data_IF_941862617070
#
_entry.id   IF_941862617070
#
_cell.length_a   1.000
_cell.length_b   1.000
_cell.length_c   1.000
_cell.angle_alpha   90.00
_cell.angle_beta   90.00
_cell.angle_gamma   90.00
#
_symmetry.space_group_name_H-M   'P 1'
#
loop_
_entity.id
_entity.type
_entity.pdbx_description
1 polymer ?
#
# COMPACT_ATOMS: atom_id res chain seq x y z
N UNK A 1 -34.58 -7.60 8.36
CA UNK A 1 -34.39 -7.71 9.68
C UNK A 1 -33.67 -8.62 9.53
N UNK A 2 -34.57 -9.97 9.87
CA UNK A 2 -33.51 -11.13 9.99
C UNK A 2 -32.49 -11.83 9.36
N UNK A 3 -32.74 -11.67 8.42
CA UNK A 3 -31.65 -12.64 7.26
C UNK A 3 -30.42 -11.57 7.15
N UNK A 4 -30.20 -10.14 7.53
CA UNK A 4 -28.94 -9.75 7.52
C UNK A 4 -28.18 -10.36 8.81
N UNK A 5 -29.17 -10.02 9.59
CA UNK A 5 -28.51 -10.62 11.22
C UNK A 5 -27.95 -12.02 10.93
N UNK A 6 -28.55 -12.83 10.27
CA UNK A 6 -28.10 -14.66 10.20
C UNK A 6 -26.85 -14.47 9.00
N UNK A 7 -27.02 -13.48 8.05
CA UNK A 7 -25.91 -13.62 7.07
C UNK A 7 -24.31 -13.21 7.85
N UNK A 8 -24.48 -12.09 8.55
CA UNK A 8 -23.20 -11.86 9.19
C UNK A 8 -22.51 -12.59 10.67
N UNK A 9 -24.18 -13.57 11.14
CA UNK A 9 -23.54 -14.26 12.27
C UNK A 9 -22.85 -15.61 11.84
N UNK A 10 -22.91 -15.95 10.87
CA UNK A 10 -21.96 -17.07 10.49
C UNK A 10 -20.93 -16.77 9.35
N UNK A 11 -20.41 -15.88 9.00
CA UNK A 11 -19.66 -15.21 8.13
C UNK A 11 -18.50 -14.73 8.56
N UNK A 12 -16.86 -14.53 8.58
CA UNK A 12 -15.74 -14.01 9.26
C UNK A 12 -15.67 -12.32 8.18
N UNK A 13 -16.05 -11.35 8.90
CA UNK A 13 -15.84 -10.35 8.49
C UNK A 13 -14.32 -9.86 7.66
N UNK A 14 -14.14 -9.57 6.68
CA UNK A 14 -12.91 -9.02 6.25
C UNK A 14 -13.24 -7.09 6.25
N UNK A 15 -12.22 -6.51 7.10
CA UNK A 15 -12.20 -5.61 7.56
C UNK A 15 -11.83 -4.38 6.52
N UNK A 16 -12.49 -3.70 5.69
CA UNK A 16 -12.45 -3.25 4.46
C UNK A 16 -12.33 -1.25 4.74
N UNK A 17 -11.77 -0.54 4.46
CA UNK A 17 -11.67 0.85 4.05
C UNK A 17 -12.01 1.25 2.89
N UNK A 18 -12.00 2.42 2.27
CA UNK A 18 -12.27 3.03 0.92
C UNK A 18 -11.77 4.17 1.33
N UNK A 19 -10.34 4.21 0.78
CA UNK A 19 -10.05 6.36 0.76
C UNK A 19 -10.36 6.39 -0.67
N UNK A 20 -10.32 8.12 -0.95
CA UNK A 20 -10.58 8.52 -2.38
C UNK A 20 -12.05 7.80 -2.88
N UNK A 21 -13.08 7.71 -1.98
CA UNK A 21 -14.39 6.94 -2.14
C UNK A 21 -15.39 7.32 -3.36
N UNK A 22 -15.38 8.37 -3.61
CA UNK A 22 -16.24 9.39 -4.32
C UNK A 22 -17.40 8.84 -4.19
N UNK A 23 -18.31 8.74 -4.81
CA UNK A 23 -19.45 7.94 -4.55
C UNK A 23 -19.70 6.82 -3.93
N UNK A 24 -18.74 5.84 -4.13
CA UNK A 24 -19.07 4.50 -3.46
C UNK A 24 -18.61 3.39 -4.61
N UNK A 25 -17.83 3.61 -5.97
CA UNK A 25 -17.61 2.63 -6.78
C UNK A 25 -16.84 1.41 -5.87
N UNK A 26 -15.64 1.48 -5.21
CA UNK A 26 -14.99 0.40 -4.47
C UNK A 26 -15.59 -0.31 -3.35
N UNK A 27 -16.77 0.90 -3.21
CA UNK A 27 -17.53 0.59 -1.42
C UNK A 27 -18.22 -0.34 -1.97
N UNK A 28 -19.14 -0.32 -3.11
CA UNK A 28 -20.49 -1.24 -3.19
C UNK A 28 -19.57 -2.47 -4.32
N UNK A 29 -18.64 -2.40 -5.06
CA UNK A 29 -18.15 -3.77 -5.64
C UNK A 29 -17.59 -4.35 -4.70
N UNK A 30 -17.20 -4.01 -3.45
CA UNK A 30 -16.62 -5.28 -2.13
C UNK A 30 -17.47 -5.36 -1.51
N UNK A 31 -18.79 -4.74 -1.35
CA UNK A 31 -19.91 -4.86 -0.27
C UNK A 31 -20.36 -6.08 -1.57
N UNK A 32 -20.61 -5.92 -2.60
CA UNK A 32 -21.60 -7.66 -3.25
C UNK A 32 -20.64 -8.43 -3.32
N UNK A 33 -19.12 -7.96 -3.15
CA UNK A 33 -18.51 -9.76 -3.16
C UNK A 33 -18.52 -10.32 -1.37
N UNK A 34 -19.08 -11.31 -1.77
CA UNK A 34 -19.11 -12.37 -0.45
C UNK A 34 -19.07 -13.99 -1.13
N UNK A 35 -18.82 -15.05 -0.29
CA UNK A 35 -19.04 -16.31 -0.53
C UNK A 35 -19.67 -16.64 0.62
N UNK A 36 -19.87 -18.46 0.83
CA UNK A 36 -20.48 -18.93 2.02
C UNK A 36 -20.18 -18.68 3.46
N UNK A 37 -18.93 -18.10 3.37
CA UNK A 37 -17.65 -17.90 4.75
C UNK A 37 -17.50 -16.86 4.79
N UNK A 38 -17.32 -15.94 3.71
CA UNK A 38 -16.75 -14.50 4.10
C UNK A 38 -17.31 -13.56 3.57
N UNK A 39 -17.01 -12.13 3.79
CA UNK A 39 -17.99 -10.84 3.35
C UNK A 39 -17.35 -10.19 3.34
N UNK A 40 -17.05 -8.52 3.16
CA UNK A 40 -16.38 -7.59 3.58
C UNK A 40 -17.31 -6.39 4.69
N UNK A 41 -16.60 -6.51 5.64
CA UNK A 41 -17.26 -5.59 6.53
C UNK A 41 -16.95 -4.23 6.64
N UNK A 42 -17.40 -3.41 5.90
CA UNK A 42 -17.22 -1.79 5.54
C UNK A 42 -17.22 -1.06 6.73
N UNK A 43 -15.80 -0.50 7.13
CA UNK A 43 -15.60 0.01 8.20
C UNK A 43 -15.88 1.94 8.02
N UNK A 44 -14.95 2.30 7.07
CA UNK A 44 -14.99 4.03 7.07
C UNK A 44 -14.84 4.01 5.25
N UNK A 45 -15.55 5.06 4.90
CA UNK A 45 -14.82 5.80 3.84
C UNK A 45 -14.67 7.27 3.92
N UNK A 46 -13.79 7.19 2.73
CA UNK A 46 -12.85 8.70 3.00
C UNK A 46 -13.08 9.74 1.43
N UNK A 47 -13.27 10.79 1.52
CA UNK A 47 -13.48 11.13 0.47
C UNK A 47 -13.49 13.42 1.01
N UNK A 48 -12.62 14.12 0.14
CA UNK A 48 -13.04 15.39 0.57
C UNK A 48 -14.35 16.18 0.36
N UNK A 49 -15.27 16.00 -0.67
CA UNK A 49 -16.68 16.37 -1.36
C UNK A 49 -17.88 15.84 -0.31
N UNK A 50 -18.49 16.29 0.30
CA UNK A 50 -19.02 16.23 1.03
C UNK A 50 -20.88 15.92 0.75
N UNK A 51 -20.64 15.63 -1.11
CA UNK A 51 -21.93 15.05 -1.76
C UNK A 51 -21.60 13.22 -1.44
N UNK A 52 -20.40 13.22 -1.54
CA UNK A 52 -19.86 11.75 -1.46
C UNK A 52 -20.52 11.27 -0.32
N UNK A 53 -20.26 12.27 1.10
CA UNK A 53 -20.57 11.72 2.53
C UNK A 53 -21.95 11.76 2.40
N UNK A 54 -22.66 12.45 1.97
CA UNK A 54 -24.12 12.25 1.85
C UNK A 54 -24.71 10.86 1.17
N UNK A 55 -23.97 10.61 -0.21
CA UNK A 55 -24.36 9.49 -0.87
C UNK A 55 -24.15 8.29 -0.15
N UNK A 56 -22.70 8.04 0.96
CA UNK A 56 -22.49 6.83 1.50
C UNK A 56 -23.66 6.76 2.93
N UNK A 57 -23.97 8.33 3.23
CA UNK A 57 -24.89 7.90 4.21
C UNK A 57 -26.03 7.81 3.93
N UNK A 58 -26.73 7.85 3.21
CA UNK A 58 -27.85 7.25 2.68
C UNK A 58 -27.62 5.60 2.21
N UNK A 59 -27.15 5.58 1.27
CA UNK A 59 -26.66 4.30 0.70
C UNK A 59 -26.23 3.29 1.57
N UNK A 60 -25.40 3.29 2.95
CA UNK A 60 -24.80 2.35 3.57
C UNK A 60 -25.34 2.53 4.70
N UNK A 61 -25.41 3.68 5.56
CA UNK A 61 -26.43 3.65 7.08
C UNK A 61 -27.81 3.79 6.39
N UNK A 62 -28.26 4.45 5.74
CA UNK A 62 -29.85 4.80 6.43
C UNK A 62 -30.39 3.58 5.31
N UNK A 63 -30.16 3.13 3.99
CA UNK A 63 -30.92 2.08 3.25
C UNK A 63 -30.82 1.03 3.85
N UNK A 64 -28.69 0.11 4.03
CA UNK A 64 -28.44 -0.92 3.94
C UNK A 64 -28.53 -0.76 5.98
N UNK A 65 -28.49 0.15 6.68
CA UNK A 65 -28.06 0.01 7.99
C UNK A 65 -27.37 -0.65 8.60
N UNK A 66 -26.41 -0.43 7.61
CA UNK A 66 -24.66 -0.67 8.46
C UNK A 66 -24.13 0.86 9.49
N UNK A 67 -22.87 0.18 10.00
CA UNK A 67 -22.70 1.40 10.87
C UNK A 67 -21.37 1.59 10.22
N UNK A 68 -20.92 2.35 9.14
CA UNK A 68 -20.24 3.29 8.43
C UNK A 68 -19.52 3.88 8.87
N UNK A 69 -18.63 4.25 8.79
CA UNK A 69 -18.18 5.66 9.04
C UNK A 69 -17.66 6.45 7.71
N UNK A 70 -17.78 7.86 7.79
CA UNK A 70 -17.37 8.68 6.67
C UNK A 70 -16.26 9.87 7.02
N UNK A 71 -15.68 9.84 6.98
CA UNK A 71 -14.53 11.39 7.13
C UNK A 71 -14.37 12.39 5.98
N UNK A 72 -15.25 12.87 6.17
CA UNK A 72 -14.96 14.57 4.87
C UNK A 72 -13.89 14.65 4.92
N UNK A 73 -12.63 15.08 4.99
CA UNK A 73 -11.59 15.69 5.16
C UNK A 73 -10.69 15.27 3.77
N UNK A 74 -9.64 16.35 4.09
CA UNK A 74 -8.71 16.31 2.81
C UNK A 74 -7.89 15.59 3.75
N UNK A 75 -7.35 14.89 2.72
CA UNK A 75 -5.93 13.66 3.01
C UNK A 75 -4.51 14.07 3.11
N UNK A 76 -4.73 15.30 2.81
CA UNK A 76 -3.02 16.33 2.99
C UNK A 76 -3.18 17.21 4.47
N UNK A 77 -4.37 16.97 4.24
CA UNK A 77 -4.00 17.57 6.43
C UNK A 77 -3.39 16.61 6.78
N UNK A 78 -2.19 17.55 8.08
CA UNK A 78 -1.89 16.68 8.95
C UNK A 78 -2.57 15.90 10.11
N UNK A 79 -3.89 15.94 10.29
CA UNK A 79 -4.96 15.97 11.33
C UNK A 79 -5.87 14.87 10.65
N UNK A 80 -5.87 14.57 9.30
CA UNK A 80 -6.02 13.45 8.86
C UNK A 80 -5.99 12.18 9.18
N UNK A 81 -4.35 11.72 9.38
CA UNK A 81 -4.23 10.34 9.87
C UNK A 81 -4.50 10.28 11.51
N UNK A 82 -3.77 10.63 12.01
CA UNK A 82 -4.43 10.74 13.72
C UNK A 82 -5.83 10.78 13.71
N UNK A 83 -7.03 11.84 13.14
CA UNK A 83 -8.46 11.06 13.02
C UNK A 83 -8.93 10.08 12.82
N UNK A 84 -8.62 9.61 11.28
CA UNK A 84 -8.55 7.92 10.88
C UNK A 84 -8.02 7.09 12.31
N UNK A 85 -7.12 7.27 12.92
CA UNK A 85 -6.70 6.18 13.79
C UNK A 85 -7.95 6.41 14.79
N UNK A 86 -7.73 7.55 15.23
CA UNK A 86 -9.01 7.43 16.21
C UNK A 86 -10.29 6.91 15.94
N UNK A 87 -10.71 7.18 14.61
CA UNK A 87 -12.08 6.71 14.26
C UNK A 87 -11.91 5.09 14.48
N UNK A 88 -11.04 4.84 14.01
CA UNK A 88 -10.62 2.80 13.79
C UNK A 88 -10.50 2.23 15.08
N UNK A 89 -10.11 2.91 15.79
CA UNK A 89 -9.06 2.23 17.63
C UNK A 89 -8.25 1.32 16.96
N UNK A 90 -8.56 0.23 17.89
CA UNK A 90 -7.96 -1.04 17.90
C UNK A 90 -8.16 -1.67 16.77
N UNK A 91 -8.87 -1.45 15.96
CA UNK A 91 -9.34 -2.65 14.80
C UNK A 91 -8.59 -2.79 13.99
N UNK A 92 -8.17 -3.78 13.74
CA UNK A 92 -7.04 -4.05 12.28
C UNK A 92 -8.03 -4.42 11.02
N UNK A 93 -7.15 -3.60 10.52
CA UNK A 93 -7.47 -3.50 8.56
C UNK A 93 -7.21 -4.40 7.55
N UNK A 94 -7.99 -4.83 6.86
CA UNK A 94 -7.76 -6.41 6.27
C UNK A 94 -6.96 -5.73 4.83
N UNK A 95 -8.51 -4.70 4.61
CA UNK A 95 -8.43 -4.53 3.35
C UNK A 95 -8.48 -2.98 2.82
N UNK A 96 -7.63 -1.87 2.27
CA UNK A 96 -7.99 -1.01 1.77
C UNK A 96 -7.83 -0.29 0.28
N UNK A 97 -9.14 0.12 -0.36
CA UNK A 97 -8.60 0.62 -1.55
C UNK A 97 -8.64 2.02 -1.49
N UNK A 98 -7.99 2.66 -2.50
CA UNK A 98 -8.04 4.10 -2.90
C UNK A 98 -7.57 4.51 -4.67
N UNK A 99 -8.27 5.61 -5.14
CA UNK A 99 -7.82 6.16 -6.08
C UNK A 99 -7.21 7.46 -6.05
N UNK A 100 -5.87 7.51 -5.74
CA UNK A 100 -5.16 8.76 -5.68
C UNK A 100 -4.92 9.24 -7.30
N UNK A 101 -5.27 10.69 -7.15
CA UNK A 101 -5.09 10.71 -8.46
C UNK A 101 -3.82 11.62 -8.59
N UNK A 102 -3.24 11.17 -9.96
CA UNK A 102 -1.56 11.47 -9.70
C UNK A 102 -1.49 12.97 -10.84
N UNK A 103 -1.55 13.76 -10.25
CA UNK A 103 -2.05 14.72 -10.77
C UNK A 103 -0.63 15.65 -10.79
N UNK A 104 0.42 15.44 -9.65
CA UNK A 104 1.54 16.24 -9.40
C UNK A 104 2.91 15.18 -10.53
N UNK A 105 2.51 14.08 -10.37
CA UNK A 105 3.52 13.48 -11.70
C UNK A 105 2.64 14.00 -13.11
N UNK A 106 2.36 14.74 -13.46
CA UNK A 106 2.17 15.58 -14.70
C UNK A 106 2.37 16.54 -15.51
N UNK A 107 2.57 17.32 -13.72
CA UNK A 107 3.61 18.77 -14.07
C UNK A 107 5.25 18.84 -13.75
N UNK A 108 5.65 17.66 -14.52
CA UNK A 108 7.41 17.52 -14.16
C UNK A 108 7.96 18.00 -15.23
N UNK A 109 7.13 18.77 -16.56
CA UNK A 109 7.46 19.68 -17.56
C UNK A 109 7.47 20.57 -17.46
N UNK A 110 7.45 21.50 -16.14
CA UNK A 110 7.71 22.87 -15.59
C UNK A 110 7.93 23.06 -14.31
N UNK A 111 9.30 23.26 -14.16
CA UNK A 111 10.21 23.11 -13.17
C UNK A 111 10.16 23.87 -11.77
N UNK A 112 8.87 23.73 -10.98
CA UNK A 112 8.85 23.50 -9.93
C UNK A 112 8.79 22.54 -8.82
N UNK A 113 9.81 22.16 -8.31
CA UNK A 113 10.37 21.14 -7.29
C UNK A 113 8.94 21.24 -6.73
N UNK A 114 7.88 19.68 -6.85
CA UNK A 114 6.98 20.11 -6.36
C UNK A 114 7.11 18.70 -4.96
N UNK A 115 7.07 19.61 -3.85
CA UNK A 115 7.45 18.93 -2.67
C UNK A 115 6.42 17.82 -2.32
N UNK A 116 7.28 16.73 -2.22
CA UNK A 116 6.33 15.61 -2.38
C UNK A 116 5.49 15.04 -1.09
N UNK A 117 4.97 16.33 -0.22
CA UNK A 117 4.14 16.35 0.97
C UNK A 117 2.96 17.22 0.09
N UNK A 118 2.46 17.53 -1.33
CA UNK A 118 1.28 17.66 -2.18
C UNK A 118 0.99 16.62 -2.81
N UNK A 119 1.55 15.74 -2.75
CA UNK A 119 1.07 14.45 -3.49
C UNK A 119 -0.15 13.43 -3.16
N UNK A 120 -0.76 13.17 -3.46
CA UNK A 120 -2.48 12.80 -3.20
C UNK A 120 -1.54 10.79 -2.52
N UNK A 121 -0.51 10.46 -3.55
CA UNK A 121 -0.05 9.15 -3.74
C UNK A 121 0.76 9.02 -2.28
N UNK A 122 1.58 9.84 -2.00
CA UNK A 122 2.00 9.97 -0.82
C UNK A 122 1.45 9.66 0.72
N UNK A 123 0.28 11.01 0.73
CA UNK A 123 -0.82 10.83 1.54
C UNK A 123 -1.28 9.31 1.55
N UNK A 124 -1.61 8.73 0.71
CA UNK A 124 -2.51 7.67 0.90
C UNK A 124 -1.15 6.36 0.93
N UNK A 125 -0.22 6.31 0.91
CA UNK A 125 1.12 5.56 1.03
C UNK A 125 1.04 5.61 2.75
N UNK A 126 0.86 7.01 3.44
CA UNK A 126 1.10 7.57 4.56
C UNK A 126 -0.06 6.66 5.70
N UNK A 127 -0.87 6.37 5.20
CA UNK A 127 -2.24 5.49 5.76
C UNK A 127 -2.18 3.74 5.48
N UNK A 128 -1.49 3.74 4.60
CA UNK A 128 -1.13 2.14 4.03
C UNK A 128 -0.09 1.91 5.20
N UNK A 129 0.62 2.88 5.25
CA UNK A 129 1.95 2.61 6.67
C UNK A 129 1.61 2.63 7.54
N UNK A 130 0.41 3.13 7.97
CA UNK A 130 0.22 3.16 9.21
C UNK A 130 -0.65 1.92 9.94
N UNK A 131 -1.30 1.86 8.53
CA UNK A 131 -2.34 0.56 9.37
C UNK A 131 -1.98 -1.14 8.54
N UNK A 132 -1.29 -0.85 7.87
CA UNK A 132 -0.58 -2.23 7.52
C UNK A 132 -1.57 -3.22 7.08
N UNK A 133 -2.31 -2.62 6.34
CA UNK A 133 -3.40 -3.88 5.74
C UNK A 133 -2.89 -5.14 5.52
N UNK A 134 -3.80 -6.04 5.62
CA UNK A 134 -3.28 -7.36 4.66
C UNK A 134 -2.75 -7.15 3.13
N UNK A 135 -4.27 -6.07 2.48
CA UNK A 135 -4.08 -5.97 1.08
C UNK A 135 -4.47 -4.92 0.96
N UNK A 136 -4.00 -4.17 0.08
CA UNK A 136 -4.73 -2.52 -0.54
C UNK A 136 -4.91 -3.15 -2.31
N UNK A 137 -5.59 -1.32 -2.85
CA UNK A 137 -6.27 -1.74 -3.82
C UNK A 137 -5.70 -0.59 -4.27
N UNK A 138 -5.10 0.12 -5.01
CA UNK A 138 -4.70 1.05 -5.87
C UNK A 138 -5.40 1.13 -7.21
N UNK A 139 -6.20 2.56 -7.52
CA UNK A 139 -6.87 2.27 -9.07
C UNK A 139 -5.97 3.45 -9.27
N UNK A 140 -5.70 3.65 -10.71
CA UNK A 140 -5.35 4.87 -11.04
C UNK A 140 -5.68 4.73 -12.75
N UNK A 141 -5.26 5.80 -13.81
CA UNK A 141 -5.84 5.47 -14.96
C UNK A 141 -5.06 4.98 -15.61
N UNK A 142 -5.04 4.37 -16.40
CA UNK A 142 -4.31 3.43 -17.96
C UNK A 142 -2.94 4.75 -18.18
N UNK A 143 -2.98 5.70 -18.56
CA UNK A 143 -1.77 7.21 -18.62
C UNK A 143 -0.61 6.45 -17.64
N UNK A 144 -0.63 6.19 -16.60
CA UNK A 144 0.22 6.25 -15.55
C UNK A 144 1.64 5.31 -16.19
N UNK A 145 1.26 4.39 -16.46
CA UNK A 145 1.85 3.05 -17.39
C UNK A 145 2.93 3.49 -17.86
N UNK A 146 2.49 4.45 -19.12
CA UNK A 146 3.27 4.56 -19.93
C UNK A 146 3.89 6.24 -19.55
N UNK A 147 3.63 7.26 -19.26
CA UNK A 147 3.74 8.42 -18.25
C UNK A 147 5.24 8.27 -18.16
N UNK A 148 5.95 9.46 -18.65
CA UNK A 148 7.27 9.38 -18.81
C UNK A 148 7.90 8.59 -18.95
N UNK A 149 7.60 7.63 -19.88
CA UNK A 149 8.76 6.37 -20.75
C UNK A 149 8.22 5.61 -19.35
N UNK A 150 6.98 5.08 -18.35
CA UNK A 150 7.29 3.92 -17.45
C UNK A 150 7.76 4.17 -16.25
N UNK A 151 8.63 5.34 -16.06
CA UNK A 151 9.56 5.84 -14.81
C UNK A 151 8.85 6.39 -13.89
N UNK A 152 7.13 6.73 -13.74
CA UNK A 152 6.43 7.24 -12.62
C UNK A 152 6.09 5.55 -12.30
N UNK A 153 5.70 4.54 -13.26
CA UNK A 153 5.47 3.33 -12.67
C UNK A 153 6.54 2.73 -11.55
N UNK A 154 7.41 2.72 -11.94
CA UNK A 154 8.99 2.55 -11.20
C UNK A 154 8.37 2.99 -10.03
N UNK A 155 8.64 4.37 -10.27
CA UNK A 155 8.68 5.04 -8.73
C UNK A 155 7.75 4.49 -7.98
N UNK A 156 6.20 4.34 -8.36
CA UNK A 156 5.05 4.02 -7.76
C UNK A 156 5.61 2.35 -6.90
N UNK A 157 6.15 1.57 -7.74
CA UNK A 157 6.32 0.40 -7.08
C UNK A 157 7.50 0.47 -6.24
N UNK A 158 8.40 1.41 -6.54
CA UNK A 158 9.77 1.27 -5.14
C UNK A 158 9.38 1.92 -4.40
N UNK A 159 8.35 3.00 -4.34
CA UNK A 159 7.60 3.93 -2.90
C UNK A 159 6.84 2.71 -1.99
N UNK A 160 6.10 1.56 -3.16
CA UNK A 160 5.32 0.56 -2.28
C UNK A 160 6.03 -0.51 -1.65
N UNK A 161 7.09 -0.85 -2.03
CA UNK A 161 7.99 -1.90 -1.76
C UNK A 161 8.94 -1.44 -0.36
N UNK A 162 9.21 -0.39 -0.27
CA UNK A 162 9.51 0.32 1.06
C UNK A 162 9.02 0.54 2.17
N UNK A 163 7.65 0.24 1.86
CA UNK A 163 6.54 0.31 3.20
C UNK A 163 7.28 -1.30 3.68
N UNK A 164 8.03 -1.24 4.88
CA UNK A 164 8.55 -2.79 5.52
C UNK A 164 8.32 -2.82 7.15
N UNK A 165 8.12 -3.58 7.68
CA UNK A 165 7.85 -3.85 8.91
C UNK A 165 9.34 -4.00 9.66
N UNK A 166 9.50 -3.34 10.04
CA UNK A 166 10.87 -2.77 10.98
C UNK A 166 11.14 -4.35 12.04
N UNK A 167 10.41 -4.32 12.66
CA UNK A 167 10.10 -5.20 13.33
C UNK A 167 11.10 -7.01 12.33
N UNK A 168 9.63 -7.27 12.03
CA UNK A 168 10.28 -8.65 11.01
C UNK A 168 11.61 -8.14 10.31
N UNK A 169 11.84 -7.30 9.53
CA UNK A 169 13.13 -6.57 9.09
C UNK A 169 14.44 -7.20 9.65
N UNK A 170 14.26 -6.67 11.17
CA UNK A 170 15.29 -6.96 12.16
C UNK A 170 15.55 -8.61 12.28
N UNK A 171 14.16 -9.08 12.27
CA UNK A 171 14.18 -10.57 12.51
C UNK A 171 14.76 -11.21 11.52
N UNK A 172 14.84 -10.60 10.23
CA UNK A 172 15.31 -11.38 8.65
C UNK A 172 16.66 -11.03 8.51
N UNK A 173 17.15 -9.65 9.35
CA UNK A 173 18.80 -9.33 9.31
C UNK A 173 19.06 -10.81 10.30
N UNK A 174 18.71 -11.08 11.81
CA UNK A 174 18.98 -11.82 12.77
C UNK A 174 19.09 -12.93 12.03
N UNK A 175 18.34 -13.41 11.24
CA UNK A 175 18.34 -15.01 10.95
C UNK A 175 19.62 -15.17 9.66
N UNK A 176 19.58 -13.71 8.78
CA UNK A 176 20.85 -14.15 7.85
C UNK A 176 22.27 -14.10 8.24
N UNK A 177 22.24 -13.42 8.94
CA UNK A 177 23.48 -13.43 10.53
C UNK A 177 23.81 -14.65 10.83
N UNK A 178 22.90 -15.01 11.80
CA UNK A 178 22.86 -16.11 12.56
C UNK A 178 22.90 -17.26 11.57
N UNK A 179 22.29 -17.75 11.18
CA UNK A 179 21.32 -18.78 10.36
C UNK A 179 22.44 -19.18 8.69
N UNK A 180 22.05 -17.91 7.97
CA UNK A 180 22.58 -18.36 6.37
C UNK A 180 23.86 -17.70 6.13
N UNK A 181 24.86 -17.00 7.21
CA UNK A 181 26.21 -16.51 6.82
C UNK A 181 26.88 -17.57 7.21
N UNK A 182 27.06 -18.50 8.16
CA UNK A 182 27.48 -19.25 8.02
C UNK A 182 27.54 -20.87 7.32
N UNK A 183 26.61 -20.72 6.76
CA UNK A 183 25.72 -21.62 5.73
C UNK A 183 26.20 -21.36 4.30
N UNK A 184 26.67 -20.46 3.98
CA UNK A 184 26.51 -19.86 2.70
C UNK A 184 28.05 -19.71 2.07
N UNK A 185 28.36 -19.21 1.06
CA UNK A 185 29.70 -18.90 0.60
C UNK A 185 29.52 -17.08 0.21
N UNK A 186 30.42 -16.61 1.18
CA UNK A 186 30.65 -14.93 1.42
C UNK A 186 30.05 -13.72 0.55
N UNK A 187 30.32 -14.09 -1.16
CA UNK A 187 29.65 -13.23 -1.74
C UNK A 187 28.42 -13.56 -2.07
N UNK A 188 27.86 -14.80 -1.89
CA UNK A 188 26.27 -14.82 -2.29
C UNK A 188 25.91 -14.64 -1.06
N UNK A 189 26.23 -14.50 0.26
CA UNK A 189 25.58 -14.57 1.48
C UNK A 189 25.49 -12.43 1.51
N UNK A 190 26.68 -11.82 0.83
CA UNK A 190 26.65 -10.26 0.55
C UNK A 190 25.78 -10.06 -0.21
N UNK A 191 25.45 -10.50 -1.66
CA UNK A 191 24.72 -10.17 -2.38
C UNK A 191 23.32 -10.32 -1.90
N UNK A 192 22.97 -11.11 -1.55
CA UNK A 192 21.53 -11.15 -0.71
C UNK A 192 21.47 -10.66 0.74
N UNK A 193 22.14 -9.99 1.46
CA UNK A 193 21.95 -8.68 2.28
C UNK A 193 21.96 -7.64 1.51
N UNK A 194 22.72 -7.49 0.41
CA UNK A 194 23.00 -6.24 -0.13
C UNK A 194 21.36 -6.25 -0.84
N UNK A 195 21.04 -6.89 -1.87
CA UNK A 195 19.78 -7.25 -2.40
C UNK A 195 18.53 -6.38 -1.49
N UNK A 196 18.27 -7.09 -0.20
CA UNK A 196 17.30 -6.92 0.95
C UNK A 196 17.46 -5.65 0.96
N UNK A 197 18.45 -5.02 1.74
CA UNK A 197 19.18 -3.66 1.94
C UNK A 197 18.78 -2.50 1.43
N UNK A 198 19.06 -2.89 -0.39
CA UNK A 198 18.37 -1.83 -1.44
C UNK A 198 17.01 -2.04 -1.69
N UNK A 199 15.99 -2.74 -1.27
CA UNK A 199 14.96 -3.33 -1.77
C UNK A 199 13.53 -2.42 -0.17
N UNK A 200 14.68 -2.28 0.72
CA UNK A 200 14.14 -1.89 1.72
C UNK A 200 14.44 -0.38 2.19
N UNK A 201 15.38 -0.04 1.51
CA UNK A 201 15.92 1.28 1.66
C UNK A 201 14.88 2.45 0.98
N UNK A 202 14.34 3.45 1.74
CA UNK A 202 13.80 4.83 1.09
C UNK A 202 14.46 6.10 0.29
N UNK A 203 15.44 6.20 1.10
CA UNK A 203 16.21 7.25 0.83
C UNK A 203 17.51 7.66 0.18
N UNK A 204 18.18 7.18 0.37
CA UNK A 204 19.36 7.45 -0.27
C UNK A 204 20.33 6.70 -1.14
N UNK A 205 19.68 6.18 -2.09
CA UNK A 205 20.30 5.50 -3.39
C UNK A 205 20.92 6.37 -4.39
N UNK A 206 22.46 6.96 -4.52
CA UNK A 206 22.71 7.92 -5.76
C UNK A 206 23.13 6.69 -6.56
N UNK A 207 22.91 7.74 -7.59
CA UNK A 207 23.80 6.50 -8.59
C UNK A 207 25.11 5.85 -8.92
N UNK A 208 25.83 6.22 -7.43
CA UNK A 208 26.90 5.00 -7.49
C UNK A 208 26.82 4.29 -6.75
N UNK A 209 25.80 3.64 -6.29
CA UNK A 209 25.30 2.93 -5.78
C UNK A 209 24.93 1.95 -6.67
N UNK A 210 24.12 2.23 -7.74
CA UNK A 210 23.38 1.68 -8.51
C UNK A 210 24.52 1.04 -9.71
N UNK A 211 25.81 1.56 -10.23
CA UNK A 211 26.49 1.31 -10.44
C UNK A 211 27.34 0.57 -9.68
N UNK A 212 27.36 0.15 -8.20
CA UNK A 212 28.10 -0.88 -7.77
C UNK A 212 27.33 -1.80 -7.54
N UNK A 213 26.03 -2.04 -7.85
CA UNK A 213 25.14 -3.17 -7.56
C UNK A 213 24.78 -4.18 -8.72
N UNK A 214 25.08 -2.89 -10.18
CA UNK A 214 25.21 -3.69 -11.22
C UNK A 214 26.62 -4.28 -11.53
N UNK A 215 27.47 -4.00 -11.03
CA UNK A 215 28.96 -4.66 -11.41
C UNK A 215 28.42 -5.91 -10.64
N UNK A 216 28.22 -5.69 -9.02
CA UNK A 216 28.01 -6.76 -8.11
C UNK A 216 27.11 -8.46 -8.77
N UNK A 217 25.73 -7.74 -9.38
CA UNK A 217 25.10 -8.78 -10.24
C UNK A 217 25.51 -9.43 -11.01
N UNK A 218 26.36 -8.67 -12.10
CA UNK A 218 27.57 -9.25 -12.68
C UNK A 218 28.49 -10.36 -12.65
N UNK A 219 29.03 -10.09 -11.43
CA UNK A 219 29.97 -10.79 -10.70
C UNK A 219 29.52 -12.18 -10.21
N UNK A 220 27.83 -11.96 -9.48
CA UNK A 220 27.19 -13.20 -9.25
C UNK A 220 26.67 -14.07 -10.22
N UNK A 221 26.33 -13.38 -11.39
CA UNK A 221 25.89 -14.21 -12.60
C UNK A 221 27.29 -14.82 -13.38
N UNK A 222 28.32 -14.62 -12.85
CA UNK A 222 29.81 -15.22 -13.60
C UNK A 222 30.30 -16.26 -12.39
N UNK A 223 29.62 -15.76 -10.96
CA UNK A 223 30.31 -17.07 -9.92
C UNK A 223 28.53 -18.05 -9.97
N UNK A 224 27.53 -17.75 -10.65
CA UNK A 224 26.84 -18.93 -10.35
C UNK A 224 26.69 -19.92 -11.81
N UNK A 225 27.44 -19.53 -12.91
CA UNK A 225 28.07 -19.88 -14.28
C UNK A 225 28.64 -20.90 -14.05
N UNK A 226 29.54 -21.39 -12.92
CA UNK A 226 30.39 -22.21 -12.77
C UNK A 226 30.21 -23.15 -11.81
N UNK A 227 28.44 -22.71 -10.63
CA UNK A 227 28.21 -23.86 -9.97
C UNK A 227 27.51 -24.87 -10.22
N UNK A 228 28.01 -26.41 -10.31
CA UNK A 228 27.78 -27.74 -10.56
C UNK A 228 26.52 -27.68 -10.21
N UNK A 229 25.35 -27.90 -11.46
CA UNK A 229 24.22 -27.91 -10.78
C UNK A 229 24.10 -29.74 -10.13
N UNK A 230 23.55 -29.62 -8.94
CA UNK A 230 23.55 -30.80 -7.95
C UNK A 230 22.18 -30.83 -7.65
#
# INVERSE_FOLDING_TARGET
MSEKKEFISTRKGITYLDLFAGAGGFSEGFMQAYTDDKYYNFRLASDINENCELTHRVRYNKMLGLDTKFMCQDIMEDSFLPNLLKEIGNQEIDVVTGGPSCQSFSLAGRRKKLDKRDDLFYHYLKVIKALRPKYFVMENVKGILTKDEGRIKERILREIRSIVDDAKMNQLFAFLEDVLKPQMPFPLYYALYIKLCMETSTDNWDKQNEAFFENLEQQLKDVTKHLPYS
#
